data_IF_080161313890
#
_entry.id   IF_080161313890
#
_cell.length_a   1.000
_cell.length_b   1.000
_cell.length_c   1.000
_cell.angle_alpha   90.00
_cell.angle_beta   90.00
_cell.angle_gamma   90.00
#
_symmetry.space_group_name_H-M   'P 1'
#
loop_
_entity.id
_entity.type
_entity.pdbx_description
1 polymer ?
#
# COMPACT_ATOMS: atom_id res chain seq x y z
N UNK A 1 -2.44 1.62 -20.44
CA UNK A 1 -3.91 1.11 -20.80
C UNK A 1 -5.11 1.53 -20.79
N UNK A 2 -5.20 2.72 -20.06
CA UNK A 2 -6.33 3.59 -20.06
C UNK A 2 -7.33 3.79 -21.23
N UNK A 3 -6.86 4.23 -22.64
CA UNK A 3 -6.74 3.95 -23.97
C UNK A 3 -8.26 2.73 -23.80
N UNK A 4 -8.34 1.66 -23.29
CA UNK A 4 -9.05 0.57 -23.49
C UNK A 4 -10.37 0.44 -22.39
N UNK A 5 -10.39 1.46 -21.39
CA UNK A 5 -11.34 1.59 -20.39
C UNK A 5 -12.40 1.64 -20.67
N UNK A 6 -13.12 2.29 -21.50
CA UNK A 6 -14.37 2.66 -22.24
C UNK A 6 -14.79 1.28 -22.67
N UNK A 7 -14.13 0.15 -22.88
CA UNK A 7 -14.61 -0.76 -23.75
C UNK A 7 -14.98 -2.18 -22.60
N UNK A 8 -14.71 -2.01 -21.15
CA UNK A 8 -15.31 -2.85 -20.04
C UNK A 8 -16.62 -1.96 -19.76
N UNK A 9 -17.53 -2.39 -19.71
CA UNK A 9 -19.03 -1.67 -18.73
C UNK A 9 -18.84 -1.89 -17.47
N UNK A 10 -18.30 -2.85 -17.23
CA UNK A 10 -18.55 -3.44 -15.87
C UNK A 10 -16.62 -3.53 -14.92
N UNK A 11 -16.60 -4.02 -13.99
CA UNK A 11 -15.39 -4.42 -12.94
C UNK A 11 -15.74 -5.71 -13.25
N UNK A 12 -17.35 -6.84 -13.14
CA UNK A 12 -17.37 -8.14 -13.48
C UNK A 12 -16.42 -8.84 -15.09
N UNK A 13 -16.79 -7.80 -15.90
CA UNK A 13 -15.85 -8.00 -17.55
C UNK A 13 -14.50 -8.08 -17.43
N UNK A 14 -14.13 -6.79 -17.12
CA UNK A 14 -12.86 -6.89 -16.53
C UNK A 14 -12.20 -8.40 -16.37
N UNK A 15 -12.74 -8.97 -15.33
CA UNK A 15 -12.25 -10.33 -14.72
C UNK A 15 -12.81 -11.43 -15.68
N UNK A 16 -14.02 -11.46 -16.10
CA UNK A 16 -14.54 -12.97 -16.43
C UNK A 16 -13.75 -13.42 -17.94
N UNK A 17 -12.95 -11.87 -19.05
CA UNK A 17 -13.37 -11.65 -20.12
C UNK A 17 -12.13 -12.30 -20.65
N UNK A 18 -11.96 -13.26 -21.51
CA UNK A 18 -11.00 -14.29 -21.88
C UNK A 18 -10.02 -13.66 -23.04
N UNK A 19 -8.75 -14.10 -23.77
CA UNK A 19 -8.02 -13.55 -24.47
C UNK A 19 -8.82 -12.92 -26.03
N UNK A 20 -9.59 -14.40 -26.66
CA UNK A 20 -10.21 -14.16 -27.50
C UNK A 20 -11.32 -13.03 -27.81
N UNK A 21 -12.16 -12.82 -26.51
CA UNK A 21 -12.74 -12.27 -26.14
C UNK A 21 -12.42 -10.85 -26.33
N UNK A 22 -11.43 -10.49 -25.50
CA UNK A 22 -10.39 -9.04 -25.21
C UNK A 22 -9.90 -8.44 -26.31
N UNK A 23 -9.88 -9.34 -27.51
CA UNK A 23 -9.40 -9.19 -29.05
C UNK A 23 -10.49 -8.76 -29.88
N UNK A 24 -12.16 -9.75 -29.42
CA UNK A 24 -13.27 -9.22 -30.26
C UNK A 24 -13.62 -7.71 -29.75
N UNK A 25 -13.18 -7.66 -28.40
CA UNK A 25 -13.35 -5.77 -28.20
C UNK A 25 -12.14 -4.69 -28.79
N UNK A 26 -11.25 -5.14 -29.40
CA UNK A 26 -10.68 -4.52 -30.27
C UNK A 26 -9.37 -4.39 -29.23
N UNK A 27 -9.06 -4.78 -28.21
CA UNK A 27 -7.72 -4.44 -26.98
C UNK A 27 -6.48 -5.33 -28.37
N UNK A 28 -6.30 -4.29 -29.05
CA UNK A 28 -4.85 -4.36 -29.71
C UNK A 28 -3.52 -3.71 -29.30
N UNK A 29 -2.43 -4.09 -29.61
CA UNK A 29 -1.63 -5.24 -29.80
C UNK A 29 -2.09 -6.80 -28.47
N UNK A 30 -1.67 -7.65 -29.16
CA UNK A 30 -1.41 -9.15 -28.49
C UNK A 30 -0.92 -8.57 -26.83
N UNK A 31 0.20 -7.94 -27.15
CA UNK A 31 1.06 -7.65 -25.91
C UNK A 31 0.21 -6.84 -24.64
N UNK A 32 -0.52 -5.68 -25.03
CA UNK A 32 -2.03 -5.35 -24.09
C UNK A 32 -2.70 -6.16 -23.72
N UNK A 33 -3.29 -7.40 -24.50
CA UNK A 33 -4.23 -8.41 -24.26
C UNK A 33 -3.10 -9.05 -23.01
N UNK A 34 -1.91 -9.66 -23.65
CA UNK A 34 -1.27 -10.61 -22.30
C UNK A 34 -0.81 -9.66 -20.99
N UNK A 35 -0.33 -8.57 -20.78
CA UNK A 35 0.08 -7.20 -19.77
C UNK A 35 -1.66 -7.58 -19.12
N UNK A 36 -2.44 -7.40 -20.02
CA UNK A 36 -3.77 -7.16 -19.32
C UNK A 36 -4.73 -8.40 -18.19
N UNK A 37 -3.89 -9.32 -18.62
CA UNK A 37 -4.18 -10.78 -18.02
C UNK A 37 -3.65 -11.32 -16.97
N UNK A 38 -1.86 -10.92 -17.58
CA UNK A 38 -1.20 -10.87 -16.50
C UNK A 38 -1.16 -10.18 -15.23
N UNK A 39 -1.55 -8.67 -15.23
CA UNK A 39 -2.20 -8.04 -13.86
C UNK A 39 -3.50 -8.51 -13.49
N UNK A 40 -4.62 -8.90 -14.41
CA UNK A 40 -5.33 -9.38 -13.53
C UNK A 40 -5.04 -10.61 -12.59
N UNK A 41 -4.35 -11.50 -13.22
CA UNK A 41 -3.92 -12.66 -12.52
C UNK A 41 -3.41 -12.48 -11.09
N UNK A 42 -2.42 -11.11 -10.85
CA UNK A 42 -1.61 -10.81 -10.05
C UNK A 42 -2.52 -10.49 -8.74
N UNK A 43 -3.59 -9.27 -9.16
CA UNK A 43 -4.43 -8.86 -8.55
C UNK A 43 -5.38 -10.04 -8.24
N UNK A 44 -5.34 -11.32 -8.50
CA UNK A 44 -6.31 -12.39 -7.66
C UNK A 44 -5.44 -12.75 -7.01
N UNK A 45 -3.98 -12.94 -6.84
CA UNK A 45 -3.56 -13.82 -6.11
C UNK A 45 -3.03 -12.39 -5.31
N UNK A 46 -3.51 -11.48 -5.13
CA UNK A 46 -3.19 -10.58 -3.59
C UNK A 46 -1.88 -9.79 -4.31
N UNK A 47 -1.42 -9.80 -4.88
CA UNK A 47 -0.05 -9.47 -5.51
C UNK A 47 0.15 -8.10 -6.28
N UNK A 48 -0.54 -6.97 -5.00
CA UNK A 48 -0.23 -5.54 -5.41
C UNK A 48 0.84 -4.83 -6.01
N UNK A 49 1.03 -4.35 -6.87
CA UNK A 49 1.77 -3.14 -6.56
C UNK A 49 2.44 -2.10 -5.16
N UNK A 50 2.94 -0.97 -5.17
CA UNK A 50 3.22 -0.57 -4.01
C UNK A 50 1.48 0.55 -3.83
N UNK A 51 1.56 0.52 -2.84
CA UNK A 51 0.15 1.21 -2.41
C UNK A 51 -1.03 0.38 -2.79
N UNK A 52 -1.28 -0.64 -3.23
CA UNK A 52 -2.56 -1.72 -3.51
C UNK A 52 -2.72 -2.33 -1.97
N UNK A 53 -2.11 -2.50 -1.51
CA UNK A 53 -2.69 -2.97 0.12
C UNK A 53 -2.40 -1.80 1.33
N UNK A 54 -3.16 -0.84 1.01
CA UNK A 54 -3.84 0.29 1.39
C UNK A 54 -5.01 0.59 1.63
N UNK A 55 -5.79 0.47 2.88
CA UNK A 55 -7.09 0.64 3.18
C UNK A 55 -8.11 1.63 3.18
N UNK A 56 -7.34 2.73 3.47
CA UNK A 56 -7.82 4.22 3.27
C UNK A 56 -7.13 5.03 2.52
N UNK A 57 -8.07 5.08 1.18
CA UNK A 57 -7.47 5.99 0.42
C UNK A 57 -9.35 6.70 -0.26
N UNK A 58 -8.91 8.01 -0.61
CA UNK A 58 -9.77 9.17 -0.92
C UNK A 58 -9.40 9.72 -2.08
N UNK A 59 -10.08 9.57 -2.82
CA UNK A 59 -9.90 10.56 -4.11
C UNK A 59 -8.54 10.39 -5.13
N UNK A 60 -8.09 8.90 -4.95
CA UNK A 60 -6.70 8.06 -5.27
C UNK A 60 -5.80 8.73 -3.89
N UNK A 61 -5.93 8.90 -3.10
CA UNK A 61 -4.74 9.51 -2.39
C UNK A 61 -4.43 9.06 -1.27
N UNK A 62 -3.80 8.49 -0.57
CA UNK A 62 -3.32 8.25 0.75
C UNK A 62 -2.37 8.82 1.63
N UNK A 63 -2.91 8.92 2.73
CA UNK A 63 -1.25 9.61 3.99
C UNK A 63 -0.99 8.27 4.77
N UNK A 64 0.26 8.04 4.25
CA UNK A 64 1.21 7.25 5.01
C UNK A 64 1.87 8.02 6.34
N UNK A 65 1.81 7.93 8.01
CA UNK A 65 2.39 7.79 8.73
C UNK A 65 3.47 7.50 9.55
N UNK A 66 4.58 7.62 10.10
CA UNK A 66 5.03 7.06 11.27
C UNK A 66 4.75 7.16 12.46
N UNK A 67 3.98 6.61 13.10
CA UNK A 67 3.78 6.68 14.94
C UNK A 67 4.05 5.57 15.35
N UNK A 68 4.36 6.20 17.08
CA UNK A 68 4.49 5.36 17.53
C UNK A 68 3.75 4.83 18.52
N UNK A 69 3.41 3.48 18.52
CA UNK A 69 2.59 2.68 19.12
C UNK A 69 2.82 1.28 20.20
N UNK A 70 2.22 0.88 21.18
CA UNK A 70 2.38 0.02 22.41
C UNK A 70 3.31 -1.02 21.80
N UNK A 71 4.52 -1.43 21.89
CA UNK A 71 5.22 -3.09 21.31
C UNK A 71 4.53 -3.98 22.39
N UNK A 72 3.49 -4.75 21.88
CA UNK A 72 3.12 -5.86 22.34
C UNK A 72 4.11 -6.75 22.25
N UNK A 73 4.81 -6.87 23.13
CA UNK A 73 6.36 -8.31 23.80
C UNK A 73 5.66 -9.58 24.16
N UNK A 74 3.89 -9.64 23.96
CA UNK A 74 3.30 -10.73 24.76
C UNK A 74 3.23 -12.05 23.37
N UNK A 75 3.70 -12.03 22.37
CA UNK A 75 2.97 -13.11 21.65
C UNK A 75 3.91 -13.59 20.52
N UNK A 76 4.92 -13.35 20.24
CA UNK A 76 5.89 -13.94 19.15
C UNK A 76 5.94 -15.34 19.18
N UNK A 77 5.19 -15.84 18.40
CA UNK A 77 5.21 -17.45 18.10
C UNK A 77 6.63 -17.33 17.13
N UNK A 78 7.19 -18.16 17.64
CA UNK A 78 8.26 -18.52 16.06
C UNK A 78 7.70 -18.63 14.51
N UNK A 79 7.45 -17.78 13.79
CA UNK A 79 7.29 -17.51 12.45
C UNK A 79 7.59 -16.93 11.37
N UNK A 80 8.29 -17.39 10.49
CA UNK A 80 9.13 -16.34 9.94
C UNK A 80 8.71 -15.47 9.51
N UNK A 81 9.58 -14.57 9.90
CA UNK A 81 10.02 -13.06 8.65
C UNK A 81 10.06 -11.83 9.63
N UNK A 82 11.51 -11.41 9.51
CA UNK A 82 12.24 -10.05 9.97
C UNK A 82 11.93 -10.61 11.41
N UNK A 83 12.53 -10.78 12.40
CA UNK A 83 12.93 -10.61 14.03
C UNK A 83 14.17 -9.36 14.01
N UNK A 84 14.17 -8.12 13.09
CA UNK A 84 14.95 -7.11 13.28
C UNK A 84 14.69 -5.92 12.99
N UNK A 85 13.44 -5.62 13.45
CA UNK A 85 12.62 -4.18 13.73
C UNK A 85 12.14 -4.09 14.62
N UNK A 86 12.43 -4.77 16.23
CA UNK A 86 12.43 -3.79 16.90
C UNK A 86 14.06 -3.08 17.34
N UNK A 87 13.75 -1.59 16.64
CA UNK A 87 14.94 -0.96 16.75
C UNK A 87 14.81 0.07 18.17
N UNK A 88 14.86 -0.38 19.22
CA UNK A 88 14.68 0.56 20.54
C UNK A 88 15.77 1.90 20.12
N UNK A 89 15.51 2.75 19.98
CA UNK A 89 15.88 4.00 19.88
C UNK A 89 15.54 5.24 20.98
N UNK A 90 17.04 5.34 21.08
CA UNK A 90 17.25 6.45 22.32
C UNK A 90 15.70 7.42 22.50
N UNK A 91 15.12 7.76 21.30
CA UNK A 91 13.73 9.00 21.46
C UNK A 91 13.17 8.52 21.66
N UNK A 92 12.55 7.36 21.75
CA UNK A 92 10.90 6.59 22.49
C UNK A 92 11.16 6.18 23.53
N UNK A 93 9.74 6.49 23.80
CA UNK A 93 9.40 5.97 25.37
C UNK A 93 9.72 4.85 25.67
N UNK A 94 10.18 3.91 26.91
CA UNK A 94 10.41 2.48 26.88
C UNK A 94 8.72 2.09 26.71
N UNK A 95 8.86 0.91 26.07
CA UNK A 95 7.46 0.11 25.74
C UNK A 95 6.82 0.86 24.38
N UNK A 96 7.41 1.59 23.74
CA UNK A 96 6.68 1.65 22.28
C UNK A 96 7.73 1.44 21.19
N UNK A 97 7.07 1.25 20.05
CA UNK A 97 7.79 0.99 19.22
C UNK A 97 7.23 1.69 17.76
N UNK A 98 8.12 2.44 16.01
CA UNK A 98 7.62 3.11 15.16
C UNK A 98 6.80 2.17 14.71
N UNK A 99 5.92 2.28 13.65
CA UNK A 99 4.65 1.62 12.90
C UNK A 99 4.61 2.62 11.85
N UNK A 100 4.25 2.25 10.62
CA UNK A 100 3.58 3.22 9.66
C UNK A 100 2.27 2.41 9.71
N UNK A 101 1.22 3.45 9.37
CA UNK A 101 -0.31 3.30 9.20
C UNK A 101 -0.65 4.21 8.49
N UNK A 102 -1.61 3.90 7.54
CA UNK A 102 -2.36 3.84 6.94
C UNK A 102 -3.51 4.95 7.27
N UNK A 103 -3.90 6.63 7.38
CA UNK A 103 -4.78 7.29 7.31
C UNK A 103 -5.29 7.82 6.25
N UNK A 104 -6.43 8.43 6.58
CA UNK A 104 -7.43 9.79 5.69
C UNK A 104 -6.46 10.26 5.24
N UNK A 105 -5.71 11.27 4.10
CA UNK A 105 -5.15 11.93 3.36
C UNK A 105 -5.61 13.75 4.33
N UNK A 106 -6.66 14.09 4.80
CA UNK A 106 -6.73 14.91 5.46
C UNK A 106 -6.86 14.86 6.92
N UNK A 107 -6.37 13.77 7.32
CA UNK A 107 -6.35 13.28 8.85
C UNK A 107 -4.65 13.60 9.39
N UNK A 108 -4.77 14.37 10.53
CA UNK A 108 -3.37 15.02 10.98
C UNK A 108 -3.10 14.15 12.07
N UNK A 109 -4.04 13.14 12.59
CA UNK A 109 -3.59 12.44 14.46
C UNK A 109 -3.73 10.58 13.69
N UNK A 110 -3.33 10.48 13.91
CA UNK A 110 -3.33 8.72 14.57
C UNK A 110 -4.08 7.71 15.99
N UNK A 111 -5.33 7.40 16.04
CA UNK A 111 -5.70 7.13 17.22
C UNK A 111 -5.49 5.59 16.84
N UNK A 112 -4.13 4.94 17.84
CA UNK A 112 -4.94 3.73 17.99
C UNK A 112 -5.16 2.96 18.48
N UNK A 113 -6.05 2.00 17.66
CA UNK A 113 -6.70 1.02 18.09
C UNK A 113 -6.48 -0.11 18.66
N UNK A 114 -6.16 -0.80 19.65
CA UNK A 114 -5.64 -2.31 20.25
C UNK A 114 -6.13 -3.18 19.93
N UNK A 115 -7.63 -2.97 19.24
CA UNK A 115 -7.79 -4.51 18.58
C UNK A 115 -7.64 -4.90 17.37
N UNK A 116 -7.18 -3.51 16.42
CA UNK A 116 -6.70 -3.64 15.43
C UNK A 116 -5.33 -4.06 15.19
N UNK A 117 -4.80 -5.51 14.51
CA UNK A 117 -3.03 -5.91 14.53
C UNK A 117 -2.80 -4.47 13.73
N UNK A 118 -1.56 -3.85 13.45
CA UNK A 118 -0.86 -3.26 12.89
C UNK A 118 -0.19 -4.08 11.65
N UNK A 119 -0.32 -3.41 10.55
CA UNK A 119 -0.61 -4.08 9.39
C UNK A 119 1.16 -3.81 8.93
N UNK A 120 1.95 -4.17 8.03
CA UNK A 120 2.99 -3.62 7.36
C UNK A 120 2.66 -3.67 5.76
N UNK A 121 2.73 -2.20 5.45
CA UNK A 121 2.64 -1.95 4.13
C UNK A 121 3.74 -2.24 3.17
N UNK A 122 3.55 -3.13 1.78
CA UNK A 122 4.54 -3.68 0.98
C UNK A 122 4.99 -2.28 0.27
N UNK A 123 6.31 -2.39 -0.18
CA UNK A 123 7.08 -1.73 -0.06
C UNK A 123 7.37 -0.13 0.23
N UNK A 124 6.98 -0.33 1.58
CA UNK A 124 7.16 0.79 2.79
C UNK A 124 7.95 0.50 3.38
N UNK A 125 8.71 1.68 3.94
CA UNK A 125 10.08 1.43 4.91
C UNK A 125 10.18 2.33 6.10
N UNK A 126 10.65 2.54 7.39
CA UNK A 126 10.82 3.41 8.26
C UNK A 126 12.60 3.54 8.25
N UNK A 127 12.80 4.61 7.84
CA UNK A 127 14.31 5.13 7.34
C UNK A 127 14.75 6.15 8.38
N UNK A 128 16.11 5.74 8.62
CA UNK A 128 16.54 6.85 9.58
C UNK A 128 15.64 7.00 10.99
N UNK A 129 15.25 6.34 11.48
CA UNK A 129 13.97 6.41 12.50
C UNK A 129 12.69 6.61 12.41
N UNK A 130 12.68 7.52 11.62
CA UNK A 130 11.38 8.54 11.69
C UNK A 130 10.70 9.04 10.38
N UNK A 131 11.61 8.74 9.38
CA UNK A 131 11.22 8.75 8.00
C UNK A 131 10.21 7.90 7.29
N UNK A 132 8.97 8.11 6.52
CA UNK A 132 8.88 7.12 5.91
C UNK A 132 9.03 7.43 4.38
N UNK A 133 9.49 5.48 3.78
CA UNK A 133 9.91 5.55 2.63
C UNK A 133 9.63 4.59 1.65
N UNK A 134 9.08 4.78 -0.05
CA UNK A 134 8.94 3.75 -0.45
C UNK A 134 9.00 4.50 -2.09
N UNK A 135 8.73 3.52 -2.91
CA UNK A 135 8.27 4.18 -4.18
C UNK A 135 7.01 5.51 -4.55
N UNK A 136 6.85 6.21 -5.16
CA UNK A 136 5.62 7.32 -5.14
C UNK A 136 5.24 7.89 -3.86
N UNK A 137 5.78 7.86 -2.85
CA UNK A 137 5.82 8.92 -1.79
C UNK A 137 6.38 10.33 -1.97
N UNK A 138 5.39 11.00 -1.75
CA UNK A 138 5.26 12.48 -1.69
C UNK A 138 5.41 13.18 -0.15
N UNK A 139 6.84 13.02 0.04
CA UNK A 139 6.65 13.76 1.57
C UNK A 139 5.90 15.39 1.75
N UNK A 140 5.15 15.03 3.30
CA UNK A 140 4.29 16.46 3.57
C UNK A 140 4.96 17.27 4.29
N UNK A 141 5.11 18.42 3.81
CA UNK A 141 5.77 19.68 4.51
C UNK A 141 5.46 20.21 5.67
N UNK A 142 6.58 19.98 6.49
CA UNK A 142 5.92 20.59 7.94
C UNK A 142 6.08 19.15 9.00
N UNK A 143 6.44 17.57 8.84
CA UNK A 143 6.16 16.61 9.23
C UNK A 143 7.50 15.99 9.37
N UNK A 144 8.69 17.12 9.27
CA UNK A 144 10.07 16.01 9.01
C UNK A 144 10.14 14.68 8.15
N UNK A 145 9.40 14.18 7.03
CA UNK A 145 9.56 13.14 6.32
C UNK A 145 9.14 11.94 7.22
N UNK A 146 7.76 12.50 8.40
CA UNK A 146 7.19 11.08 8.74
C UNK A 146 5.97 11.13 8.37
N UNK A 147 5.52 12.06 7.70
CA UNK A 147 4.08 11.93 6.62
C UNK A 147 4.46 11.54 5.13
N UNK A 148 3.93 11.50 4.37
CA UNK A 148 4.02 11.01 2.92
C UNK A 148 2.71 11.01 2.06
N UNK A 149 2.29 11.25 1.53
CA UNK A 149 1.09 11.20 0.19
C UNK A 149 1.52 10.16 -0.50
N UNK A 150 0.56 9.41 -0.83
CA UNK A 150 0.80 8.66 -2.59
C UNK A 150 -0.40 9.11 -2.88
N UNK A 151 -0.09 9.30 -4.18
CA UNK A 151 -1.37 9.59 -5.43
C UNK A 151 -1.61 8.34 -6.42
N UNK A 152 -2.05 7.83 -6.64
CA UNK A 152 -2.62 6.97 -8.14
C UNK A 152 -2.15 8.10 -9.35
N UNK A 153 -0.88 7.52 -10.20
CA UNK A 153 -0.58 8.45 -11.34
C UNK A 153 -0.44 7.51 -12.09
N UNK A 154 -0.75 7.77 -13.62
CA UNK A 154 -0.58 6.74 -15.03
C UNK A 154 0.95 6.61 -15.36
N UNK A 155 1.64 5.69 -14.91
CA UNK A 155 2.81 5.43 -15.19
C UNK A 155 2.87 5.11 -16.84
#
# INVERSE_FOLDING_TARGET
MSKHASKFSSWDKLFALSSSELRGLGIEPARQRRYLLQKREKFRQGVYGPGGDLDHVVDGAAQLRVVDVPSDTSGLSKSAFSANTFGSSATLSPGMRKAIVNIDPDATEYIHDPSKPLRRFAYMKIHRGSMVRGPFLQPIKGTNGCASLIRAEEE
#
